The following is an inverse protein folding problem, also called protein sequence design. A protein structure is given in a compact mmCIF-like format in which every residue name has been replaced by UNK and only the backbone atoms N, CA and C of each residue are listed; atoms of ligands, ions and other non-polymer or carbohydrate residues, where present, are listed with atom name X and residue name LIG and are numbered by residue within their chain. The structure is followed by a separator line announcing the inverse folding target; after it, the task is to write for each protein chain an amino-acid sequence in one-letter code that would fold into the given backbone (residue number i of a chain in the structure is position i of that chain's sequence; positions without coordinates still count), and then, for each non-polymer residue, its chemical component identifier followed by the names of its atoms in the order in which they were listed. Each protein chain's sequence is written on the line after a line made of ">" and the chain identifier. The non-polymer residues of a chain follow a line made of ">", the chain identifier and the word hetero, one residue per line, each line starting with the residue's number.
data_IF_051113727120
#
_entry.id   IF_051113727120
#
_cell.length_a   1.000
_cell.length_b   1.000
_cell.length_c   1.000
_cell.angle_alpha   90.00
_cell.angle_beta   90.00
_cell.angle_gamma   90.00
#
_symmetry.space_group_name_H-M   'P 1'
#
loop_
_entity.id
_entity.type
_entity.pdbx_description
1 polymer ?
#
# COMPACT_ATOMS: atom_id res chain seq x y z
N UNK A 1 1.81 2.65 3.16
CA UNK A 1 1.54 1.44 4.02
C UNK A 1 1.77 1.39 5.23
N UNK A 2 0.13 1.16 5.84
CA UNK A 2 -0.09 1.11 7.49
C UNK A 2 0.03 -0.31 7.56
N UNK A 3 1.46 -0.71 8.05
CA UNK A 3 1.69 -2.52 7.57
C UNK A 3 1.86 -2.93 9.48
N UNK A 4 1.44 -1.58 10.53
CA UNK A 4 1.52 -2.13 11.57
C UNK A 4 -0.04 -1.49 12.19
N UNK A 5 -0.66 -1.74 12.60
CA UNK A 5 -2.00 -1.30 12.82
C UNK A 5 -1.51 -0.76 14.51
N UNK A 6 -1.68 0.30 14.51
CA UNK A 6 -1.07 1.56 15.70
C UNK A 6 -1.91 0.57 17.36
N UNK A 7 -2.89 -0.08 17.00
CA UNK A 7 -2.82 -1.02 18.38
C UNK A 7 -1.93 -1.99 18.96
N UNK A 8 -1.59 -2.89 17.97
CA UNK A 8 -0.43 -3.96 18.14
C UNK A 8 0.76 -2.79 18.55
N UNK A 9 1.00 -1.98 18.33
CA UNK A 9 2.39 -1.12 18.46
C UNK A 9 2.47 -0.99 20.06
N UNK A 10 1.05 0.06 20.48
CA UNK A 10 0.86 0.50 21.90
C UNK A 10 0.57 -0.53 22.81
N UNK A 11 0.22 -1.80 22.49
CA UNK A 11 0.08 -3.07 23.37
C UNK A 11 1.42 -3.99 23.66
N UNK A 12 2.88 -3.67 22.65
CA UNK A 12 3.74 -4.26 22.85
C UNK A 12 4.49 -3.21 24.07
N UNK A 13 4.50 -1.96 23.51
CA UNK A 13 4.80 -0.55 24.34
C UNK A 13 4.32 -1.15 26.01
N UNK A 14 3.20 -1.08 25.89
CA UNK A 14 2.53 -1.38 27.53
C UNK A 14 3.07 -2.40 28.16
N UNK A 15 3.10 -3.29 27.17
CA UNK A 15 4.02 -4.83 27.55
C UNK A 15 5.09 -4.48 28.60
N UNK A 16 5.92 -3.66 27.68
CA UNK A 16 7.61 -3.61 27.70
C UNK A 16 7.45 -2.58 28.67
N UNK A 17 7.41 -1.54 28.88
CA UNK A 17 7.11 -0.22 30.23
C UNK A 17 6.54 -0.60 31.37
N UNK A 18 5.62 -1.74 31.38
CA UNK A 18 5.28 -2.50 32.81
C UNK A 18 6.10 -3.50 33.18
N UNK A 19 7.51 -4.15 32.86
CA UNK A 19 8.25 -5.01 32.93
C UNK A 19 7.43 -6.52 33.41
N UNK A 20 5.98 -6.48 32.62
CA UNK A 20 5.54 -7.71 33.17
C UNK A 20 5.81 -8.95 31.85
N UNK A 21 7.20 -8.90 31.24
CA UNK A 21 7.57 -10.12 30.16
C UNK A 21 8.69 -10.65 31.91
N UNK A 22 8.36 -11.59 32.02
CA UNK A 22 9.26 -12.79 33.09
C UNK A 22 10.00 -13.37 31.79
N UNK A 23 10.98 -13.26 31.91
CA UNK A 23 11.74 -13.63 30.48
C UNK A 23 12.48 -14.75 30.88
N UNK A 24 11.59 -15.98 30.44
CA UNK A 24 12.03 -17.43 30.35
C UNK A 24 13.06 -17.41 29.35
N UNK A 25 14.21 -17.12 29.95
CA UNK A 25 15.33 -16.80 29.12
C UNK A 25 15.55 -17.87 27.40
N UNK A 26 15.54 -19.24 27.95
CA UNK A 26 15.56 -20.23 26.95
C UNK A 26 14.42 -20.28 25.33
N UNK A 27 13.46 -19.77 25.89
CA UNK A 27 12.57 -19.58 24.52
C UNK A 27 12.28 -18.06 23.93
N UNK A 28 12.64 -17.09 24.47
CA UNK A 28 12.43 -15.62 23.77
C UNK A 28 13.94 -15.09 23.34
N UNK A 29 14.65 -15.78 23.66
CA UNK A 29 16.07 -15.36 22.85
C UNK A 29 15.73 -15.79 22.00
N UNK A 30 15.99 -16.68 20.82
CA UNK A 30 15.70 -17.19 19.61
C UNK A 30 14.64 -16.09 19.33
N UNK A 31 13.63 -16.03 19.41
CA UNK A 31 12.80 -15.29 18.66
C UNK A 31 12.77 -13.69 18.66
N UNK A 32 13.03 -12.95 19.80
CA UNK A 32 13.88 -11.35 19.82
C UNK A 32 15.42 -11.34 18.92
N UNK A 33 15.65 -12.65 18.60
CA UNK A 33 16.91 -12.37 17.90
C UNK A 33 16.75 -12.58 16.80
N UNK A 34 15.46 -13.20 15.94
CA UNK A 34 15.33 -13.53 15.40
C UNK A 34 14.42 -11.88 14.28
N UNK A 35 13.52 -11.29 15.40
CA UNK A 35 12.75 -10.00 15.22
C UNK A 35 14.09 -9.07 14.77
N UNK A 36 15.22 -8.70 15.83
CA UNK A 36 15.78 -7.82 15.51
C UNK A 36 16.60 -7.79 14.23
N UNK A 37 16.93 -9.55 13.98
CA UNK A 37 17.63 -9.42 13.04
C UNK A 37 16.73 -9.03 11.71
N UNK A 38 15.41 -9.39 11.34
CA UNK A 38 14.97 -8.95 10.60
C UNK A 38 14.54 -7.26 10.40
N UNK A 39 14.57 -6.31 11.98
CA UNK A 39 14.22 -5.66 11.73
C UNK A 39 15.70 -4.37 11.51
N UNK A 40 16.46 -5.33 11.43
CA UNK A 40 18.34 -5.06 11.05
C UNK A 40 18.08 -5.05 9.61
N UNK A 41 17.95 -6.06 9.07
CA UNK A 41 17.50 -6.49 7.82
C UNK A 41 16.69 -5.25 6.82
N UNK A 42 15.76 -4.77 7.41
CA UNK A 42 14.30 -3.96 7.11
C UNK A 42 15.22 -2.65 6.87
N UNK A 43 16.02 -2.21 8.24
CA UNK A 43 16.47 -0.74 8.42
C UNK A 43 17.88 -0.77 6.97
N UNK A 44 18.51 -2.22 7.02
CA UNK A 44 19.49 -1.95 5.87
C UNK A 44 18.69 -1.89 4.21
N UNK A 45 17.75 -2.81 4.21
CA UNK A 45 17.26 -2.60 2.97
C UNK A 45 16.90 -1.13 2.61
N UNK A 46 15.65 -0.71 3.64
CA UNK A 46 15.18 0.81 3.93
C UNK A 46 16.59 1.88 3.41
N UNK A 47 17.36 1.77 4.02
CA UNK A 47 18.60 2.65 3.74
C UNK A 47 19.04 2.40 2.31
N UNK A 48 19.27 1.27 2.25
CA UNK A 48 20.75 1.16 0.54
C UNK A 48 19.27 1.27 -0.55
N UNK A 49 17.98 0.88 -0.44
CA UNK A 49 17.27 0.80 -1.71
C UNK A 49 15.84 2.37 -1.54
N UNK A 50 15.82 2.82 -0.44
CA UNK A 50 14.85 3.94 0.15
C UNK A 50 13.58 4.00 -0.68
N UNK A 51 13.26 2.26 -0.55
CA UNK A 51 11.95 1.90 -1.03
C UNK A 51 11.48 0.46 -0.48
N UNK A 52 10.54 0.64 0.93
CA UNK A 52 9.81 -0.56 1.33
C UNK A 52 9.46 -1.37 0.32
N UNK A 53 10.06 -2.37 0.31
CA UNK A 53 9.47 -3.21 -0.58
C UNK A 53 8.88 -4.04 0.44
N UNK A 54 7.35 -4.22 0.46
CA UNK A 54 6.43 -4.49 1.00
C UNK A 54 6.03 -5.71 1.32
N UNK A 55 6.75 -6.69 0.79
CA UNK A 55 7.10 -8.38 0.99
C UNK A 55 8.13 -8.39 2.31
N UNK A 56 8.98 -7.33 2.50
CA UNK A 56 9.79 -7.54 3.65
C UNK A 56 9.34 -7.34 5.24
N UNK A 57 8.28 -5.99 4.86
CA UNK A 57 7.20 -5.73 5.98
C UNK A 57 6.43 -6.65 6.06
N UNK A 58 5.79 -7.69 5.45
CA UNK A 58 4.60 -8.41 5.55
C UNK A 58 5.70 -9.83 6.61
N UNK A 59 6.67 -10.04 6.16
CA UNK A 59 7.15 -11.02 6.29
C UNK A 59 7.59 -10.64 8.35
N UNK A 60 8.10 -9.57 8.40
CA UNK A 60 8.23 -9.14 9.73
C UNK A 60 7.29 -8.97 10.40
N UNK A 61 5.78 -8.48 10.07
CA UNK A 61 4.72 -8.35 10.88
C UNK A 61 3.91 -9.74 11.16
N UNK A 62 4.19 -10.65 10.15
CA UNK A 62 4.07 -12.04 10.48
C UNK A 62 4.81 -12.90 11.68
N UNK A 63 5.41 -12.35 12.27
CA UNK A 63 7.05 -12.80 12.90
C UNK A 63 6.47 -11.93 14.25
N UNK A 64 5.94 -10.66 14.25
CA UNK A 64 5.94 -9.84 14.88
C UNK A 64 4.57 -10.76 15.91
N UNK A 65 3.26 -10.73 14.10
CA UNK A 65 2.16 -11.57 15.11
C UNK A 65 2.04 -12.82 15.88
N UNK A 66 2.89 -14.00 15.69
CA UNK A 66 3.41 -15.23 16.25
C UNK A 66 3.63 -14.90 17.78
N UNK A 67 4.41 -13.22 18.23
CA UNK A 67 4.66 -13.08 19.66
C UNK A 67 3.35 -12.49 19.99
N UNK A 68 2.42 -12.51 19.43
CA UNK A 68 0.96 -12.20 20.19
C UNK A 68 0.39 -13.24 21.54
N UNK A 69 0.19 -14.27 20.83
CA UNK A 69 -0.58 -15.38 22.06
C UNK A 69 0.11 -15.68 23.18
N UNK A 70 1.89 -16.07 22.92
CA UNK A 70 3.05 -15.64 24.19
C UNK A 70 2.71 -14.71 25.24
N UNK A 71 2.37 -13.49 24.59
CA UNK A 71 2.24 -12.12 25.44
C UNK A 71 0.80 -12.32 26.37
N UNK A 72 -0.22 -12.43 25.17
CA UNK A 72 -1.71 -12.75 25.60
C UNK A 72 -1.85 -14.13 27.03
N UNK A 73 -1.22 -14.87 26.81
CA UNK A 73 -1.50 -16.34 28.20
C UNK A 73 -0.11 -15.91 28.72
N UNK A 74 0.85 -14.94 28.74
CA UNK A 74 1.54 -14.51 30.12
C UNK A 74 1.07 -13.36 30.80
N UNK A 75 -0.06 -12.57 29.97
CA UNK A 75 -0.55 -11.01 31.34
C UNK A 75 -2.02 -12.24 31.52
N UNK A 76 -2.61 -13.37 30.86
CA UNK A 76 -3.43 -13.99 31.89
C UNK A 76 -3.08 -14.71 33.10
N UNK A 77 -1.86 -15.82 32.96
CA UNK A 77 -1.36 -16.08 34.03
C UNK A 77 -0.77 -15.32 35.10
N UNK A 78 -0.21 -14.02 35.12
CA UNK A 78 -0.06 -13.54 35.61
C UNK A 78 -0.94 -12.37 36.56
N UNK A 79 -2.36 -12.52 36.03
CA UNK A 79 -3.53 -11.91 36.80
C UNK A 79 -4.19 -12.64 37.72
N UNK A 80 -4.07 -13.36 36.98
CA UNK A 80 -5.14 -15.30 37.45
C UNK A 80 -5.30 -15.17 38.86
N UNK A 81 -6.13 -14.72 39.54
CA UNK A 81 -6.29 -14.78 41.38
C UNK A 81 -6.19 -13.54 41.86
N UNK A 82 -6.04 -12.50 41.04
CA UNK A 82 -5.63 -10.95 41.65
C UNK A 82 -6.79 -10.25 41.29
N UNK A 83 -6.64 -9.28 41.70
CA UNK A 83 -7.51 -7.98 41.77
C UNK A 83 -8.50 -7.18 40.56
N UNK A 84 -6.98 -8.09 39.52
CA UNK A 84 -7.31 -6.74 38.39
C UNK A 84 -7.62 -8.19 37.05
N UNK A 85 -7.77 -9.31 37.06
CA UNK A 85 -8.04 -10.68 36.39
C UNK A 85 -9.41 -10.00 35.65
N UNK A 86 -10.42 -10.05 36.16
CA UNK A 86 -11.59 -9.49 34.95
C UNK A 86 -11.29 -8.67 34.33
N UNK A 87 -10.67 -7.37 34.83
CA UNK A 87 -10.43 -5.82 33.85
C UNK A 87 -9.33 -6.27 32.75
N UNK A 88 -8.53 -7.29 33.20
CA UNK A 88 -6.96 -7.45 32.22
C UNK A 88 -7.73 -8.61 30.99
N UNK A 89 -8.92 -9.37 31.06
CA UNK A 89 -9.69 -9.76 30.07
C UNK A 89 -10.51 -8.89 29.68
N UNK A 90 -11.90 -8.35 29.94
CA UNK A 90 -12.13 -7.58 29.54
C UNK A 90 -11.47 -6.71 28.42
N UNK A 91 -10.10 -5.90 28.97
CA UNK A 91 -9.23 -5.30 28.24
C UNK A 91 -9.32 -6.32 26.94
N UNK A 92 -8.57 -7.26 27.16
CA UNK A 92 -8.05 -8.27 26.26
C UNK A 92 -9.12 -8.35 24.84
N UNK A 93 -10.12 -8.59 25.33
CA UNK A 93 -11.64 -9.01 24.36
C UNK A 93 -11.88 -7.95 23.88
N UNK A 94 -12.26 -7.10 24.20
CA UNK A 94 -12.24 -5.45 23.89
C UNK A 94 -11.44 -4.66 22.85
N UNK A 95 -10.19 -5.34 22.75
CA UNK A 95 -8.71 -5.26 22.27
C UNK A 95 -8.81 -6.03 20.87
N UNK A 96 -9.17 -7.25 21.00
CA UNK A 96 -9.57 -8.23 20.18
C UNK A 96 -10.59 -8.13 19.40
N UNK A 97 -11.50 -7.45 19.49
CA UNK A 97 -12.97 -7.51 19.50
C UNK A 97 -12.98 -6.03 18.49
N UNK A 98 -11.85 -5.44 18.55
CA UNK A 98 -11.37 -3.99 17.63
C UNK A 98 -10.77 -4.46 16.62
N UNK A 99 -9.66 -5.35 16.80
CA UNK A 99 -9.11 -5.58 15.76
C UNK A 99 -9.82 -6.10 14.48
N UNK A 100 -10.84 -7.23 15.64
CA UNK A 100 -11.83 -8.01 14.30
C UNK A 100 -12.44 -6.61 13.72
N UNK A 101 -13.18 -5.62 13.65
CA UNK A 101 -13.54 -4.54 13.20
C UNK A 101 -12.45 -4.13 12.49
N UNK A 102 -11.55 -3.73 12.90
CA UNK A 102 -10.48 -2.65 11.89
C UNK A 102 -9.59 -4.05 10.57
N UNK A 103 -9.78 -4.91 10.98
CA UNK A 103 -9.62 -6.43 9.81
C UNK A 103 -10.34 -6.27 8.65
N UNK A 104 -12.08 -5.85 8.78
CA UNK A 104 -12.96 -6.13 8.15
C UNK A 104 -13.23 -4.39 7.26
N UNK A 105 -12.89 -3.27 8.32
CA UNK A 105 -13.40 -2.26 7.67
C UNK A 105 -11.93 -1.35 7.11
N UNK A 106 -11.84 -1.60 6.01
CA UNK A 106 -10.56 -1.00 5.20
C UNK A 106 -10.61 0.46 5.47
N UNK A 107 -10.22 1.46 6.39
CA UNK A 107 -10.31 2.85 5.69
C UNK A 107 -9.24 3.53 5.43
N UNK A 108 -9.21 2.90 4.29
CA UNK A 108 -8.09 3.23 3.29
C UNK A 108 -9.21 4.20 2.45
N UNK A 109 -8.28 5.75 1.87
CA UNK A 109 -9.38 6.22 1.17
C UNK A 109 -9.71 5.48 -0.22
N UNK A 110 -10.90 5.92 -0.26
CA UNK A 110 -11.73 5.04 -1.70
C UNK A 110 -10.69 5.30 -2.60
N UNK A 111 -10.63 4.41 -3.81
CA UNK A 111 -9.84 4.26 -5.16
C UNK A 111 -10.87 4.40 -6.38
N UNK A 112 -12.04 4.75 -5.80
CA UNK A 112 -13.31 4.35 -7.00
C UNK A 112 -12.64 5.34 -8.07
N UNK A 113 -12.16 6.55 -8.34
CA UNK A 113 -11.44 7.06 -9.10
C UNK A 113 -10.92 6.46 -10.03
N UNK A 114 -10.25 5.49 -9.66
CA UNK A 114 -9.32 4.47 -10.68
C UNK A 114 -10.72 4.05 -12.11
N UNK A 115 -11.80 3.75 -11.22
CA UNK A 115 -12.52 2.98 -11.69
C UNK A 115 -13.39 4.43 -12.76
N UNK A 116 -13.46 5.10 -12.30
CA UNK A 116 -14.64 6.39 -13.03
C UNK A 116 -13.42 6.96 -14.35
N UNK A 117 -11.94 6.61 -13.51
CA UNK A 117 -10.74 7.14 -14.71
C UNK A 117 -11.14 5.72 -15.92
N UNK A 118 -10.83 4.62 -15.61
CA UNK A 118 -11.57 3.45 -16.51
C UNK A 118 -12.24 3.35 -17.46
N UNK A 119 -13.79 4.05 -16.94
CA UNK A 119 -14.91 3.86 -17.52
C UNK A 119 -14.39 5.38 -18.44
N UNK A 120 -14.16 6.26 -18.04
CA UNK A 120 -14.31 7.51 -19.11
C UNK A 120 -13.37 7.00 -20.30
N UNK A 121 -11.76 6.40 -19.87
CA UNK A 121 -10.91 5.77 -20.94
C UNK A 121 -11.66 5.10 -22.14
N UNK A 122 -12.84 4.35 -21.52
CA UNK A 122 -13.50 3.29 -22.36
C UNK A 122 -14.72 4.03 -23.25
N UNK A 123 -15.07 5.01 -22.49
CA UNK A 123 -16.30 5.30 -23.43
C UNK A 123 -15.76 6.67 -24.33
N UNK A 124 -14.26 7.35 -24.14
CA UNK A 124 -13.89 8.53 -25.16
C UNK A 124 -13.16 7.50 -25.74
N UNK A 125 -12.83 6.19 -25.92
CA UNK A 125 -12.30 5.60 -27.36
C UNK A 125 -12.67 4.61 -28.46
N UNK A 126 -13.04 5.36 -29.31
CA UNK A 126 -13.73 4.46 -30.77
C UNK A 126 -13.07 3.41 -30.61
N UNK A 127 -13.66 2.46 -30.97
CA UNK A 127 -13.38 0.68 -31.44
C UNK A 127 -12.06 0.62 -31.72
N UNK A 128 -11.60 1.79 -32.36
CA UNK A 128 -10.54 1.40 -32.87
C UNK A 128 -8.82 2.18 -32.40
N UNK A 129 -9.35 3.13 -31.53
CA UNK A 129 -8.37 3.81 -30.72
C UNK A 129 -7.43 3.27 -29.31
N UNK A 130 -6.15 3.16 -30.14
CA UNK A 130 -5.57 2.74 -29.39
C UNK A 130 -5.55 3.72 -27.68
N UNK A 131 -4.92 2.46 -26.39
CA UNK A 131 -4.92 3.49 -25.41
C UNK A 131 -3.13 2.93 -25.08
N UNK A 132 -2.77 3.82 -24.48
CA UNK A 132 -2.05 3.85 -23.71
C UNK A 132 -1.81 3.54 -21.98
N UNK A 133 -1.43 2.94 -21.12
CA UNK A 133 -1.19 3.19 -19.77
C UNK A 133 -0.34 2.99 -19.38
N UNK A 134 0.13 3.62 -18.39
CA UNK A 134 0.88 2.80 -17.41
C UNK A 134 0.36 2.26 -15.62
N UNK A 135 -1.00 2.33 -15.73
CA UNK A 135 -1.80 1.50 -14.56
C UNK A 135 -2.36 0.54 -14.98
N UNK A 136 -2.13 -0.15 -14.20
CA UNK A 136 -2.72 -1.92 -14.35
C UNK A 136 -4.21 -2.11 -14.78
N UNK A 137 -5.15 -1.32 -13.29
CA UNK A 137 -6.41 -1.17 -13.36
C UNK A 137 -6.62 -0.32 -14.65
N UNK A 138 -6.84 0.89 -15.06
CA UNK A 138 -7.05 1.34 -16.22
C UNK A 138 -7.11 0.57 -17.46
N UNK A 139 -5.77 -0.46 -17.41
CA UNK A 139 -5.57 -1.20 -18.60
C UNK A 139 -6.38 -2.76 -18.80
N UNK A 140 -6.59 -2.94 -17.52
CA UNK A 140 -7.76 -3.74 -17.50
C UNK A 140 -8.69 -3.59 -17.51
N UNK A 141 -9.27 -2.57 -16.47
CA UNK A 141 -11.14 -2.22 -16.89
C UNK A 141 -11.50 -1.56 -17.92
N UNK A 142 -10.49 -0.59 -18.89
CA UNK A 142 -11.12 -0.28 -20.33
C UNK A 142 -11.10 -0.65 -21.30
N UNK A 143 -10.20 -2.52 -21.49
CA UNK A 143 -11.15 -3.15 -22.13
C UNK A 143 -9.95 -2.94 -23.82
N UNK A 144 -9.22 -2.07 -23.39
CA UNK A 144 -8.65 -1.72 -25.06
C UNK A 144 -7.34 -1.94 -24.74
N UNK A 145 -6.86 -2.40 -23.58
CA UNK A 145 -5.10 -2.51 -23.78
C UNK A 145 -5.35 -4.57 -24.21
N UNK A 146 -4.15 -5.20 -24.96
CA UNK A 146 -4.59 -6.41 -24.99
C UNK A 146 -3.47 -7.01 -23.81
N UNK A 147 -2.31 -6.65 -24.19
CA UNK A 147 -1.67 -6.97 -22.83
C UNK A 147 -1.51 -6.31 -21.54
N UNK A 148 -2.76 -6.36 -21.13
CA UNK A 148 -2.36 -5.61 -20.09
C UNK A 148 -2.03 -5.88 -18.97
N UNK A 149 -1.18 -6.89 -18.45
CA UNK A 149 -0.48 -7.88 -17.60
C UNK A 149 1.20 -7.18 -17.96
N UNK A 150 1.40 -6.70 -19.17
CA UNK A 150 3.24 -6.77 -19.27
C UNK A 150 3.03 -5.07 -19.40
N UNK A 151 2.46 -4.39 -18.70
CA UNK A 151 2.12 -2.18 -18.83
C UNK A 151 3.77 -2.32 -18.50
N UNK A 152 4.23 -1.20 -18.39
CA UNK A 152 5.46 -0.49 -17.78
C UNK A 152 5.04 0.60 -17.06
N UNK A 153 5.20 0.61 -15.30
CA UNK A 153 4.83 1.77 -14.60
C UNK A 153 5.15 2.92 -15.33
N UNK A 154 6.47 2.85 -15.48
CA UNK A 154 7.00 4.06 -15.66
C UNK A 154 7.77 4.50 -17.60
N UNK A 155 6.03 4.98 -18.06
CA UNK A 155 6.70 5.36 -19.45
C UNK A 155 7.44 6.36 -19.52
N UNK A 156 8.39 6.30 -20.81
CA UNK A 156 9.62 7.31 -21.34
C UNK A 156 8.93 8.14 -22.56
N UNK A 157 9.79 9.58 -22.16
CA UNK A 157 8.97 10.50 -23.48
C UNK A 157 8.72 9.87 -24.38
N UNK A 158 9.38 9.09 -25.05
CA UNK A 158 9.51 8.08 -26.36
C UNK A 158 8.50 7.64 -26.55
N UNK A 159 7.81 6.72 -25.18
CA UNK A 159 6.83 5.66 -25.58
C UNK A 159 5.29 6.40 -25.63
N UNK A 160 5.41 7.52 -25.48
CA UNK A 160 4.30 8.48 -25.64
C UNK A 160 4.46 9.63 -26.78
N UNK A 161 5.31 9.65 -27.29
CA UNK A 161 5.57 10.31 -28.85
C UNK A 161 5.49 9.62 -29.53
N UNK A 162 5.86 8.08 -29.62
CA UNK A 162 5.76 7.18 -30.85
C UNK A 162 4.81 6.23 -30.48
N UNK A 163 3.15 6.73 -30.17
CA UNK A 163 2.41 6.44 -30.33
C UNK A 163 1.36 7.09 -31.25
N UNK A 164 0.57 6.55 -32.22
CA UNK A 164 -0.23 7.52 -33.54
C UNK A 164 -1.07 8.59 -32.74
N UNK A 165 -1.84 9.43 -33.38
CA UNK A 165 -2.30 10.71 -33.08
C UNK A 165 -3.45 10.13 -32.94
N UNK A 166 -4.26 10.52 -31.82
CA UNK A 166 -5.38 9.99 -31.30
C UNK A 166 -5.82 9.37 -30.37
N UNK A 167 -4.47 8.65 -30.35
CA UNK A 167 -4.45 7.41 -28.98
C UNK A 167 -4.50 8.21 -27.91
N UNK A 168 -5.39 7.09 -27.03
CA UNK A 168 -5.71 8.01 -25.10
C UNK A 168 -4.52 7.58 -25.07
N UNK A 169 -3.80 8.57 -23.85
CA UNK A 169 -2.91 8.39 -23.42
C UNK A 169 -3.20 8.66 -21.56
N UNK A 170 -3.88 7.59 -20.69
CA UNK A 170 -3.86 8.19 -19.22
C UNK A 170 -3.17 7.45 -18.55
N UNK A 171 -2.45 8.47 -17.59
CA UNK A 171 -1.27 8.34 -16.75
C UNK A 171 -1.71 8.18 -15.43
N UNK A 172 -1.14 7.78 -14.69
CA UNK A 172 -0.96 7.77 -12.89
C UNK A 172 -0.06 8.57 -13.50
N UNK A 173 -0.46 10.18 -12.04
CA UNK A 173 0.52 11.01 -12.38
C UNK A 173 1.47 10.72 -10.80
N UNK A 174 2.78 10.52 -10.64
CA UNK A 174 3.48 10.58 -10.15
C UNK A 174 4.28 11.67 -10.40
N UNK A 175 5.97 11.91 -9.55
CA UNK A 175 6.70 12.77 -9.60
C UNK A 175 7.09 12.59 -11.30
N UNK A 176 7.96 11.35 -11.15
CA UNK A 176 8.47 11.05 -12.56
C UNK A 176 7.92 11.42 -14.14
N UNK A 177 6.06 11.11 -13.81
CA UNK A 177 5.55 11.13 -15.16
C UNK A 177 5.15 12.92 -14.95
N UNK A 178 4.97 13.24 -14.33
CA UNK A 178 4.68 14.56 -13.89
C UNK A 178 5.54 15.60 -14.72
N UNK A 179 6.72 14.89 -14.04
CA UNK A 179 8.34 15.12 -14.89
C UNK A 179 8.37 15.29 -16.68
N UNK A 180 7.68 13.96 -17.06
CA UNK A 180 7.66 13.56 -18.79
C UNK A 180 6.90 14.19 -19.02
N UNK A 181 5.47 14.57 -18.54
CA UNK A 181 4.13 15.35 -19.28
C UNK A 181 4.98 16.74 -19.52
N UNK A 182 5.57 17.30 -18.49
CA UNK A 182 6.09 18.75 -18.64
C UNK A 182 7.32 19.09 -19.54
N UNK A 183 7.79 18.17 -19.95
CA UNK A 183 8.89 18.04 -21.30
C UNK A 183 7.98 18.71 -22.68
N UNK A 184 8.76 20.07 -22.76
CA UNK A 184 8.23 20.47 -24.14
C UNK A 184 7.72 19.61 -25.32
N UNK A 185 8.58 18.72 -25.84
CA UNK A 185 8.31 17.49 -27.06
C UNK A 185 7.03 16.97 -26.15
N UNK A 186 6.53 16.34 -24.93
CA UNK A 186 5.72 15.63 -25.00
C UNK A 186 4.47 16.79 -24.88
N UNK A 187 4.77 17.68 -23.99
CA UNK A 187 3.57 19.33 -23.92
C UNK A 187 2.67 19.30 -24.64
N UNK A 188 3.34 19.41 -26.05
CA UNK A 188 3.13 19.95 -27.39
C UNK A 188 2.71 18.79 -28.10
N UNK A 189 2.61 17.86 -27.78
CA UNK A 189 1.73 16.52 -28.08
C UNK A 189 1.08 16.12 -27.72
N UNK A 190 0.11 16.42 -26.37
CA UNK A 190 -0.52 15.97 -26.01
C UNK A 190 -1.81 17.23 -25.48
N UNK A 191 -3.09 16.75 -25.72
CA UNK A 191 -4.36 17.51 -25.05
C UNK A 191 -5.21 17.00 -23.87
N UNK A 192 -4.91 17.35 -22.47
CA UNK A 192 -5.69 17.45 -21.27
C UNK A 192 -6.89 16.85 -22.08
N UNK A 193 -7.49 15.73 -21.65
CA UNK A 193 -9.02 15.47 -21.97
C UNK A 193 -9.89 15.25 -20.08
N UNK A 194 -9.28 14.77 -19.50
CA UNK A 194 -10.15 14.91 -17.98
C UNK A 194 -8.74 14.26 -16.90
N UNK A 195 -8.99 14.72 -16.00
CA UNK A 195 -8.27 14.64 -14.78
C UNK A 195 -8.84 13.80 -13.42
N UNK A 196 -8.18 13.35 -12.74
CA UNK A 196 -9.26 12.31 -11.68
C UNK A 196 -8.20 12.64 -10.16
N UNK A 197 -9.24 12.15 -9.14
CA UNK A 197 -9.86 12.59 -8.72
C UNK A 197 -10.20 14.05 -8.45
N UNK A 198 -9.37 15.21 -8.96
CA UNK A 198 -9.56 16.45 -8.95
C UNK A 198 -8.70 17.35 -9.69
N UNK A 199 -8.83 18.30 -10.44
CA UNK A 199 -7.91 19.21 -11.13
C UNK A 199 -6.53 19.50 -10.26
N UNK A 200 -6.70 19.77 -9.17
CA UNK A 200 -6.01 20.55 -7.98
C UNK A 200 -4.58 19.30 -7.66
N UNK A 201 -5.83 18.18 -7.40
CA UNK A 201 -4.28 16.70 -7.28
C UNK A 201 -4.87 15.98 -8.28
N UNK A 202 -4.87 16.24 -9.03
CA UNK A 202 -4.57 14.40 -10.15
C UNK A 202 -3.63 13.71 -9.60
N UNK A 203 -4.29 12.11 -9.43
CA UNK A 203 -3.60 11.13 -9.62
C UNK A 203 -3.80 10.47 -10.70
N UNK A 204 -5.06 10.53 -11.61
CA UNK A 204 -4.86 10.27 -12.90
C UNK A 204 -4.50 11.63 -14.17
N UNK A 205 -4.08 11.65 -14.93
CA UNK A 205 -4.47 12.72 -15.98
C UNK A 205 -4.52 11.80 -17.69
N UNK A 206 -5.96 12.09 -18.22
CA UNK A 206 -5.95 11.07 -19.29
C UNK A 206 -5.52 12.34 -20.47
N UNK A 207 -5.45 12.04 -21.33
CA UNK A 207 -4.97 13.19 -22.67
C UNK A 207 -4.74 12.44 -23.95
N UNK A 208 -5.14 13.30 -25.34
CA UNK A 208 -5.20 12.73 -26.59
C UNK A 208 -3.98 12.96 -27.10
N UNK A 209 -3.09 12.35 -27.97
CA UNK A 209 -2.32 12.40 -28.42
C UNK A 209 -2.92 13.31 -30.18
N UNK A 210 -2.21 14.36 -29.93
CA UNK A 210 -2.74 15.42 -31.18
C UNK A 210 -1.54 15.30 -32.55
N UNK A 211 -0.16 15.07 -32.12
CA UNK A 211 0.61 15.37 -33.28
C UNK A 211 1.58 13.68 -33.49
#
# INVERSE_FOLDING_TARGET
>A
FYTIGGPFFWLLAFGLMRKHIRWHSAKVVPILAVLLANLLILVVFLYITKFLTGRYALVFGLMAATLVPFLVSSIIERNQGGKWEQLSTYFLILFFFYCLIDSYVSFGRSKDWLLDASSYVELQAEPDTQVLTNNHTIAYFSGRVENYDVIVRELKAQDVLDVAPGTIVALEMYYEMSLMVEQAPVKASLQLLQQFPSADQPQIAIYRRVN
#
